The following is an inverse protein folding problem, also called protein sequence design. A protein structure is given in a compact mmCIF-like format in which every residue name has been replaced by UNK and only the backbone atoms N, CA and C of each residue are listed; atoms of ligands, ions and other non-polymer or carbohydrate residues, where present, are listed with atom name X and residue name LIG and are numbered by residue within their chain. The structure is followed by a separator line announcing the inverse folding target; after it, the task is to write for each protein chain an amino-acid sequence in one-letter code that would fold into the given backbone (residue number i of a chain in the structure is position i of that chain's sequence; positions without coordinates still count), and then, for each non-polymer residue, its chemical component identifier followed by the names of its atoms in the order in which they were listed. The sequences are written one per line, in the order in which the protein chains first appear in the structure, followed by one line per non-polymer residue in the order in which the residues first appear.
data_IF_388613143555
#
_entry.id   IF_388613143555
#
_cell.length_a   1.000
_cell.length_b   1.000
_cell.length_c   1.000
_cell.angle_alpha   90.00
_cell.angle_beta   90.00
_cell.angle_gamma   90.00
#
_symmetry.space_group_name_H-M   'P 1'
#
loop_
_entity.id
_entity.type
_entity.pdbx_description
1 polymer ?
#
# COMPACT_ATOMS: atom_id res chain seq x y z
N UNK A 1 3.55 5.61 -8.46
CA UNK A 1 3.54 3.96 -8.58
C UNK A 1 4.14 3.71 -9.64
N UNK A 2 4.65 4.79 -11.14
CA UNK A 2 4.96 3.84 -12.22
C UNK A 2 6.82 3.33 -12.06
N UNK A 3 7.34 3.67 -11.23
CA UNK A 3 8.50 3.06 -10.93
C UNK A 3 8.11 1.72 -10.40
N UNK A 4 7.51 1.86 -9.18
CA UNK A 4 7.34 0.29 -8.77
C UNK A 4 6.48 -0.54 -9.85
N UNK A 5 5.77 -0.17 -10.57
CA UNK A 5 5.26 -1.13 -11.84
C UNK A 5 6.24 -1.27 -12.59
N UNK A 6 7.17 -0.75 -13.02
CA UNK A 6 8.35 -1.12 -13.78
C UNK A 6 9.48 -1.57 -13.00
N UNK A 7 9.36 -1.87 -12.12
CA UNK A 7 10.50 -2.63 -11.33
C UNK A 7 9.97 -4.52 -10.83
N UNK A 8 8.72 -4.11 -10.52
CA UNK A 8 8.00 -5.81 -10.52
C UNK A 8 7.68 -6.20 -11.74
N UNK A 9 7.29 -5.48 -12.81
CA UNK A 9 6.82 -5.95 -13.93
C UNK A 9 7.83 -6.89 -14.45
N UNK A 10 9.28 -5.89 -14.65
CA UNK A 10 10.31 -6.28 -14.86
C UNK A 10 10.95 -7.44 -14.36
N UNK A 11 10.52 -7.61 -13.19
CA UNK A 11 11.00 -8.50 -12.32
C UNK A 11 10.26 -10.39 -12.96
N UNK A 12 9.12 -9.80 -12.57
CA UNK A 12 8.13 -11.08 -13.20
C UNK A 12 7.74 -11.76 -14.43
N UNK A 13 8.58 -10.77 -15.32
CA UNK A 13 8.96 -11.31 -17.03
C UNK A 13 10.26 -12.58 -16.84
N UNK A 14 11.03 -11.97 -15.79
CA UNK A 14 12.02 -12.68 -15.56
C UNK A 14 12.43 -13.49 -15.06
N UNK A 15 11.96 -13.90 -13.70
CA UNK A 15 11.82 -14.78 -13.10
C UNK A 15 10.92 -16.00 -13.24
N UNK A 16 11.69 -17.25 -13.30
CA UNK A 16 11.10 -18.79 -13.64
C UNK A 16 10.41 -18.87 -12.38
N UNK A 17 9.11 -19.67 -12.55
CA UNK A 17 8.14 -19.97 -11.48
C UNK A 17 7.56 -19.12 -11.13
N UNK A 18 7.44 -18.03 -11.12
CA UNK A 18 6.69 -16.85 -10.71
C UNK A 18 7.36 -16.33 -9.68
N UNK A 19 6.35 -14.82 -9.40
CA UNK A 19 6.95 -13.78 -8.31
C UNK A 19 6.26 -13.55 -7.15
N UNK A 20 6.38 -13.63 -5.91
CA UNK A 20 6.20 -13.69 -4.95
C UNK A 20 6.33 -12.20 -3.84
N UNK A 21 5.37 -11.74 -4.07
CA UNK A 21 5.42 -10.30 -3.47
C UNK A 21 4.49 -10.19 -1.90
N UNK A 22 5.54 -9.41 -1.34
CA UNK A 22 4.98 -8.80 0.10
C UNK A 22 5.47 -7.16 0.10
N UNK A 23 4.47 -6.73 0.92
CA UNK A 23 4.54 -4.93 1.18
C UNK A 23 4.04 -4.41 2.27
N UNK A 24 4.57 -3.57 2.80
CA UNK A 24 3.76 -3.14 3.87
C UNK A 24 3.40 -1.59 3.54
N UNK A 25 2.19 -1.32 3.70
CA UNK A 25 0.95 0.14 3.14
C UNK A 25 0.88 0.70 4.74
N UNK A 26 1.18 2.46 4.43
CA UNK A 26 1.08 3.21 5.76
C UNK A 26 -0.20 4.01 5.22
N UNK A 27 -1.23 3.80 5.42
CA UNK A 27 -2.52 4.80 5.50
C UNK A 27 -1.92 6.01 6.03
N UNK A 28 -2.24 7.54 5.67
CA UNK A 28 -2.70 8.66 5.93
C UNK A 28 -1.78 9.37 6.77
N UNK A 29 0.01 8.59 5.67
CA UNK A 29 0.75 9.73 5.50
C UNK A 29 0.74 11.17 5.56
N UNK A 30 1.52 11.92 6.08
CA UNK A 30 1.33 13.34 6.24
C UNK A 30 1.01 14.18 5.08
N UNK A 31 -0.11 14.46 4.32
CA UNK A 31 0.06 15.11 3.33
C UNK A 31 -0.52 14.14 2.22
N UNK A 32 -0.95 12.59 2.56
CA UNK A 32 -1.86 11.38 1.96
C UNK A 32 -3.23 12.42 1.27
N UNK A 33 -3.01 12.82 -0.32
CA UNK A 33 -4.40 13.18 -1.01
C UNK A 33 -5.45 11.83 -1.15
N UNK A 34 -6.70 11.96 -1.73
CA UNK A 34 -7.87 11.08 -2.69
C UNK A 34 -6.89 9.97 -3.43
N UNK A 35 -6.48 11.05 -4.41
CA UNK A 35 -6.06 10.62 -5.63
C UNK A 35 -4.20 9.53 -5.39
N UNK A 36 -3.98 10.19 -4.03
CA UNK A 36 -2.68 8.88 -3.43
C UNK A 36 -3.27 7.89 -3.36
N UNK A 37 -4.54 7.89 -2.66
CA UNK A 37 -5.14 6.34 -1.81
C UNK A 37 -5.30 6.01 -2.44
N UNK A 38 -5.89 6.19 -3.97
CA UNK A 38 -7.04 5.67 -4.96
C UNK A 38 -5.85 4.81 -5.99
N UNK A 39 -4.81 5.64 -6.35
CA UNK A 39 -3.08 5.19 -6.76
C UNK A 39 -2.36 3.64 -6.10
N UNK A 40 -2.31 3.77 -4.63
CA UNK A 40 -1.92 3.14 -4.09
C UNK A 40 -3.13 1.49 -4.03
N UNK A 41 -4.56 1.72 -3.98
CA UNK A 41 -5.22 0.88 -3.93
C UNK A 41 -5.57 0.12 -4.79
N UNK A 42 -5.90 0.65 -6.19
CA UNK A 42 -5.19 0.38 -7.97
C UNK A 42 -4.24 -0.65 -7.94
N UNK A 43 -3.03 -0.35 -7.43
CA UNK A 43 -1.76 -0.87 -7.31
C UNK A 43 -1.97 -2.23 -6.43
N UNK A 44 -2.70 -2.25 -5.44
CA UNK A 44 -2.63 -3.28 -4.53
C UNK A 44 -3.94 -4.31 -5.24
N UNK A 45 -4.68 -4.06 -5.72
CA UNK A 45 -5.63 -4.61 -6.46
C UNK A 45 -4.88 -5.32 -7.57
N UNK A 46 -4.41 -4.59 -8.35
CA UNK A 46 -3.40 -5.19 -9.88
C UNK A 46 -2.30 -6.00 -9.72
N UNK A 47 -1.86 -6.25 -8.20
CA UNK A 47 -0.66 -6.93 -8.23
C UNK A 47 -0.94 -8.06 -7.07
N UNK A 48 -2.61 -8.08 -6.26
CA UNK A 48 -2.82 -9.38 -5.61
C UNK A 48 -1.85 -10.12 -4.16
N UNK A 49 -1.05 -8.64 -3.67
CA UNK A 49 0.25 -8.93 -3.06
C UNK A 49 -0.05 -10.45 -2.14
N UNK A 50 0.70 -11.06 -1.99
CA UNK A 50 0.91 -12.74 -1.69
C UNK A 50 0.81 -12.52 -0.06
N UNK A 51 1.43 -11.16 0.68
CA UNK A 51 1.39 -10.52 1.84
C UNK A 51 1.60 -9.16 1.71
N UNK A 52 0.35 -8.53 2.67
CA UNK A 52 0.33 -7.19 2.61
C UNK A 52 -0.23 -6.81 4.36
N UNK A 53 1.24 -6.09 4.86
CA UNK A 53 0.94 -5.81 6.13
C UNK A 53 0.35 -4.30 6.28
N UNK A 54 -1.19 -3.83 6.22
CA UNK A 54 -1.52 -2.68 6.64
C UNK A 54 -1.44 -2.03 7.93
N UNK A 55 -0.70 -0.52 7.70
CA UNK A 55 -1.02 0.15 9.03
C UNK A 55 -1.32 1.99 9.08
N UNK A 56 -1.78 2.08 10.05
CA UNK A 56 -1.86 3.40 10.20
C UNK A 56 -0.58 4.27 10.86
N UNK A 57 -0.80 5.71 9.87
CA UNK A 57 0.45 6.66 9.97
C UNK A 57 0.24 6.93 11.72
N UNK A 58 1.86 6.46 12.78
CA UNK A 58 2.12 6.89 13.40
C UNK A 58 3.00 8.24 13.85
N UNK A 59 2.75 8.94 14.14
CA UNK A 59 4.27 9.96 13.99
C UNK A 59 5.64 9.66 15.40
N UNK A 60 6.60 9.21 14.33
CA UNK A 60 7.87 8.97 15.34
C UNK A 60 8.58 10.13 15.89
N UNK A 61 9.21 10.42 17.04
CA UNK A 61 10.05 11.37 17.39
C UNK A 61 10.78 11.64 16.63
N UNK A 62 11.28 12.78 16.49
CA UNK A 62 12.11 12.94 15.82
C UNK A 62 12.77 12.79 14.09
N UNK A 63 11.76 12.50 13.62
CA UNK A 63 11.19 12.43 12.13
C UNK A 63 10.50 13.63 11.21
N UNK A 64 11.33 14.12 10.61
CA UNK A 64 9.89 15.22 9.34
C UNK A 64 8.69 14.79 9.22
N UNK A 65 8.38 13.53 9.42
CA UNK A 65 6.95 13.48 9.72
C UNK A 65 6.20 13.63 10.69
N UNK A 66 7.24 13.69 11.78
CA UNK A 66 6.15 14.13 12.86
C UNK A 66 5.77 15.61 12.98
N UNK A 67 6.08 16.39 12.51
CA UNK A 67 5.53 17.88 12.26
C UNK A 67 4.91 18.13 11.68
N UNK A 68 4.95 17.53 10.78
CA UNK A 68 3.92 17.82 9.00
C UNK A 68 1.84 17.58 9.72
N UNK A 69 1.53 18.29 8.71
CA UNK A 69 -0.01 18.00 8.74
C UNK A 69 -0.43 16.65 8.84
N UNK A 70 -1.35 16.00 10.30
CA UNK A 70 -1.48 14.87 9.88
C UNK A 70 -2.90 14.85 8.50
N UNK A 71 -2.92 13.96 8.16
CA UNK A 71 -4.78 13.12 7.69
C UNK A 71 -5.85 13.39 8.72
N UNK A 72 -6.65 13.42 8.31
CA UNK A 72 -7.84 13.45 9.61
C UNK A 72 -8.18 11.80 9.97
N UNK A 73 -8.16 11.77 10.90
CA UNK A 73 -8.59 10.13 11.82
C UNK A 73 -9.54 9.73 11.18
N UNK A 74 -10.66 10.13 10.27
CA UNK A 74 -11.42 9.21 9.71
C UNK A 74 -11.10 8.45 9.02
N UNK A 75 -10.58 9.90 8.19
CA UNK A 75 -10.25 9.52 6.53
C UNK A 75 -8.92 8.20 6.65
N UNK A 76 -8.36 8.15 7.52
CA UNK A 76 -6.92 7.13 7.78
C UNK A 76 -7.66 5.68 8.37
N UNK A 77 -9.04 5.74 9.20
CA UNK A 77 -9.79 4.55 9.05
C UNK A 77 -9.98 4.15 8.02
N UNK A 78 -11.14 4.84 7.46
CA UNK A 78 -11.56 4.33 6.11
C UNK A 78 -10.54 4.05 5.24
N UNK A 79 -9.87 4.24 4.89
CA UNK A 79 -8.31 3.84 3.81
C UNK A 79 -8.00 2.69 4.52
N UNK A 80 -7.53 2.43 5.50
CA UNK A 80 -7.31 1.08 5.99
C UNK A 80 -8.59 -0.26 6.16
N UNK A 81 -9.59 0.73 6.19
CA UNK A 81 -10.30 -0.91 6.31
C UNK A 81 -10.48 -1.30 4.62
N UNK A 82 -10.88 -0.28 3.78
CA UNK A 82 -11.07 0.13 2.37
C UNK A 82 -9.56 -0.94 1.81
N UNK A 83 -8.99 -1.43 1.74
CA UNK A 83 -7.38 -1.98 1.62
C UNK A 83 -7.81 -3.25 2.54
N UNK A 84 -7.62 -3.51 3.46
CA UNK A 84 -7.69 -4.43 4.56
C UNK A 84 -8.83 -5.31 3.48
N UNK A 85 -10.42 -5.05 3.25
CA UNK A 85 -11.43 -5.67 2.54
C UNK A 85 -11.56 -5.80 1.08
N UNK A 86 -10.29 -5.46 0.71
CA UNK A 86 -9.92 -5.78 -0.49
C UNK A 86 -8.82 -6.86 -0.92
N UNK A 87 -7.82 -6.85 0.04
CA UNK A 87 -6.90 -8.08 0.87
C UNK A 87 -7.37 -9.25 1.02
N UNK A 88 -8.72 -8.97 1.62
CA UNK A 88 -9.43 -10.40 2.04
C UNK A 88 -9.87 -11.15 0.75
N UNK A 89 -10.16 -10.58 -0.18
CA UNK A 89 -10.74 -10.97 -1.70
C UNK A 89 -9.51 -11.93 -2.61
N UNK A 90 -8.18 -11.68 -2.00
CA UNK A 90 -7.12 -12.43 -2.50
C UNK A 90 -6.94 -13.52 -2.00
N UNK A 91 -6.25 -14.62 -3.20
CA UNK A 91 -6.20 -15.62 -3.15
C UNK A 91 -4.84 -15.96 -3.65
N UNK A 92 -3.56 -15.67 -2.55
CA UNK A 92 -2.69 -15.31 -3.82
C UNK A 92 -1.66 -16.78 -3.24
N UNK A 93 -1.86 -18.33 -3.65
CA UNK A 93 -1.46 -19.19 -3.42
C UNK A 93 -2.28 -20.23 -3.73
N UNK A 94 -3.66 -20.07 -4.29
CA UNK A 94 -4.61 -20.62 -5.29
C UNK A 94 -3.64 -20.25 -6.46
#
# INVERSE_FOLDING_TARGET
VADFRAVVDGLAARVDGGLSLMTDVICGFPGETDDDFDATYALVEDYAFGLINISQFYARPGTPAASMKRVHTATVKDRSRRLSALTQTFRPYD
#
